data_IF_061113438101
#
_entry.id   IF_061113438101
#
_cell.length_a   1.000
_cell.length_b   1.000
_cell.length_c   1.000
_cell.angle_alpha   90.00
_cell.angle_beta   90.00
_cell.angle_gamma   90.00
#
_symmetry.space_group_name_H-M   'P 1'
#
loop_
_entity.id
_entity.type
_entity.pdbx_description
1 polymer ?
#
# COMPACT_ATOMS: atom_id res chain seq x y z
N UNK A 1 -3.71 14.12 -26.35
CA UNK A 1 -2.86 14.27 -25.87
C UNK A 1 -2.29 13.17 -26.14
N UNK A 2 -0.58 12.92 -26.17
CA UNK A 2 0.21 12.01 -26.50
C UNK A 2 0.35 11.60 -24.49
N UNK A 3 0.44 11.10 -23.80
CA UNK A 3 0.28 10.51 -22.41
C UNK A 3 1.56 9.25 -22.43
N UNK A 4 2.56 9.30 -21.47
CA UNK A 4 3.30 8.46 -21.11
C UNK A 4 3.15 8.10 -19.74
N UNK A 5 2.96 6.52 -19.49
CA UNK A 5 3.21 6.32 -18.38
C UNK A 5 4.50 5.25 -17.91
N UNK A 6 5.35 5.47 -16.71
CA UNK A 6 6.14 5.06 -16.67
C UNK A 6 6.19 4.50 -15.35
N UNK A 7 5.90 2.75 -15.20
CA UNK A 7 6.10 1.95 -13.89
C UNK A 7 6.95 0.51 -13.48
N UNK A 8 7.23 0.64 -13.55
CA UNK A 8 8.58 -0.97 -13.50
C UNK A 8 7.04 -2.37 -12.81
N UNK A 9 5.96 -2.03 -12.25
CA UNK A 9 4.78 -2.80 -11.61
C UNK A 9 3.49 -2.10 -12.37
N UNK A 10 3.59 -2.32 -13.46
CA UNK A 10 2.13 -1.54 -14.13
C UNK A 10 1.10 -2.65 -13.52
N UNK A 11 -0.06 -2.10 -13.22
CA UNK A 11 -0.21 -0.73 -13.27
C UNK A 11 0.26 0.35 -12.04
N UNK A 12 0.56 -0.34 -11.13
CA UNK A 12 0.92 0.66 -10.12
C UNK A 12 -0.05 1.31 -9.43
N UNK A 13 0.30 2.79 -9.29
CA UNK A 13 -0.74 3.96 -8.46
C UNK A 13 -1.33 4.30 -9.43
N UNK A 14 -0.94 3.99 -10.63
CA UNK A 14 -2.00 4.65 -12.26
C UNK A 14 -3.15 3.62 -12.53
N UNK A 15 -3.70 2.81 -11.58
CA UNK A 15 -4.46 2.15 -12.21
C UNK A 15 -6.22 2.93 -12.68
N UNK A 16 -6.39 3.86 -11.84
CA UNK A 16 -7.67 4.23 -12.18
C UNK A 16 -7.48 5.44 -12.72
N UNK A 17 -6.87 6.27 -12.67
CA UNK A 17 -6.17 7.32 -14.12
C UNK A 17 -5.68 6.77 -15.33
N UNK A 18 -5.14 5.57 -15.64
CA UNK A 18 -4.75 5.15 -16.56
C UNK A 18 -6.23 4.96 -17.03
N UNK A 19 -7.00 4.12 -16.56
CA UNK A 19 -8.39 3.48 -16.99
C UNK A 19 -9.35 4.58 -17.28
N UNK A 20 -9.51 5.44 -16.26
CA UNK A 20 -10.34 6.58 -16.98
C UNK A 20 -9.82 7.20 -18.03
N UNK A 21 -8.63 7.84 -18.61
CA UNK A 21 -8.40 8.52 -19.43
C UNK A 21 -8.30 7.75 -20.79
N UNK A 22 -7.96 6.46 -20.10
CA UNK A 22 -8.54 5.04 -21.91
C UNK A 22 -9.92 5.40 -22.20
N UNK A 23 -10.83 5.38 -20.78
CA UNK A 23 -12.25 5.45 -21.49
C UNK A 23 -12.45 6.69 -21.87
N UNK A 24 -11.89 7.91 -22.04
CA UNK A 24 -12.23 9.31 -22.83
C UNK A 24 -11.70 8.81 -24.00
N UNK A 25 -11.19 8.18 -24.68
CA UNK A 25 -11.35 7.68 -25.84
C UNK A 25 -9.97 8.97 -26.89
N UNK A 26 -10.25 10.10 -26.02
CA UNK A 26 -9.46 11.27 -26.74
C UNK A 26 -7.78 11.09 -26.28
N UNK A 27 -7.16 10.35 -26.11
CA UNK A 27 -5.87 10.35 -25.82
C UNK A 27 -5.31 8.80 -26.19
N UNK A 28 -4.12 9.05 -26.45
CA UNK A 28 -3.23 8.67 -26.95
C UNK A 28 -1.78 8.03 -25.82
N UNK A 29 -2.23 6.87 -25.31
CA UNK A 29 -1.93 6.44 -24.27
C UNK A 29 -0.65 5.39 -24.25
N UNK A 30 0.30 5.62 -23.66
CA UNK A 30 1.39 4.69 -23.67
C UNK A 30 1.88 4.17 -22.54
N UNK A 31 2.42 2.86 -22.28
CA UNK A 31 2.86 2.62 -20.72
C UNK A 31 3.95 1.84 -20.86
N UNK A 32 4.89 2.06 -19.98
CA UNK A 32 6.21 1.64 -20.22
C UNK A 32 6.86 0.64 -18.77
N UNK A 33 5.95 -0.62 -18.72
CA UNK A 33 7.11 -1.51 -17.56
C UNK A 33 7.85 -2.44 -17.95
N UNK A 34 8.68 -2.95 -16.18
CA UNK A 34 9.10 -4.31 -16.76
C UNK A 34 8.28 -5.33 -16.28
N UNK A 35 7.22 -5.36 -15.82
CA UNK A 35 6.42 -6.76 -15.75
C UNK A 35 6.68 -7.27 -17.19
N UNK A 36 6.52 -8.82 -16.77
CA UNK A 36 6.53 -9.10 -18.10
C UNK A 36 5.38 -9.98 -18.70
N UNK A 37 4.42 -10.41 -17.63
CA UNK A 37 3.01 -10.31 -17.91
C UNK A 37 1.84 -9.15 -17.54
N UNK A 38 1.57 -7.48 -17.92
CA UNK A 38 1.58 -6.58 -17.83
C UNK A 38 -0.36 -6.77 -17.62
N UNK A 39 -1.14 -6.51 -16.96
CA UNK A 39 -2.40 -5.79 -17.40
C UNK A 39 -2.91 -5.52 -18.65
N UNK A 40 -3.87 -5.99 -19.17
CA UNK A 40 -4.26 -5.37 -20.37
C UNK A 40 -5.39 -4.07 -20.24
N UNK A 41 -5.06 -2.51 -20.82
CA UNK A 41 -6.29 -1.64 -20.67
C UNK A 41 -6.59 -1.47 -22.12
N UNK A 42 -8.06 -1.25 -22.18
CA UNK A 42 -8.19 -0.83 -23.37
C UNK A 42 -7.57 0.71 -23.59
N UNK A 43 -7.50 0.97 -25.39
CA UNK A 43 -7.12 1.86 -25.44
C UNK A 43 -5.45 2.46 -24.96
N UNK A 44 -4.82 1.36 -24.20
CA UNK A 44 -3.50 1.63 -23.88
C UNK A 44 -2.38 1.45 -24.42
N UNK A 45 -1.59 1.21 -24.72
CA UNK A 45 -0.41 0.68 -25.90
C UNK A 45 0.43 0.07 -24.81
N UNK A 46 0.38 -0.96 -24.24
CA UNK A 46 1.72 -1.51 -23.40
C UNK A 46 3.17 -1.46 -24.03
N UNK A 47 4.43 -0.95 -23.73
CA UNK A 47 5.40 -1.74 -24.21
C UNK A 47 6.56 -2.09 -22.35
N UNK A 48 7.39 -3.47 -22.92
CA UNK A 48 7.84 -3.45 -21.78
C UNK A 48 9.54 -3.26 -21.73
N UNK A 49 10.13 -2.73 -21.09
CA UNK A 49 11.02 -2.66 -20.97
C UNK A 49 12.25 -3.79 -20.35
N UNK A 50 13.61 -3.63 -20.31
CA UNK A 50 14.91 -3.90 -19.50
C UNK A 50 15.60 -3.01 -18.80
N UNK A 51 15.91 -3.07 -17.41
CA UNK A 51 16.27 -2.37 -16.86
C UNK A 51 18.32 -2.61 -17.85
N UNK A 52 18.77 -1.31 -17.96
CA UNK A 52 20.07 -1.37 -18.62
C UNK A 52 21.12 -2.38 -17.97
N UNK A 53 20.72 -2.24 -16.49
CA UNK A 53 22.28 -2.66 -15.82
C UNK A 53 21.57 -3.04 -14.51
N UNK A 54 21.90 -3.88 -13.84
CA UNK A 54 21.44 -4.73 -12.27
C UNK A 54 22.62 -4.63 -11.53
N UNK A 55 22.49 -4.40 -10.38
CA UNK A 55 24.21 -4.45 -9.77
C UNK A 55 24.41 -6.07 -9.42
N UNK A 56 25.53 -6.76 -9.22
CA UNK A 56 26.05 -7.38 -8.66
C UNK A 56 25.48 -7.66 -7.54
N UNK A 57 25.59 -9.34 -6.75
CA UNK A 57 25.55 -9.32 -5.31
C UNK A 57 26.22 -8.69 -4.46
N UNK A 58 27.67 -8.80 -4.84
CA UNK A 58 28.54 -8.46 -4.29
C UNK A 58 28.53 -6.30 -3.77
N UNK A 59 27.69 -5.78 -4.71
CA UNK A 59 27.71 -4.66 -4.72
C UNK A 59 27.47 -3.97 -3.27
N UNK A 60 28.32 -2.43 -3.57
CA UNK A 60 28.56 -1.86 -1.89
C UNK A 60 26.92 -1.73 -1.36
N UNK A 61 26.47 -1.73 -0.21
CA UNK A 61 25.12 -1.83 0.20
C UNK A 61 25.16 -0.37 0.16
N UNK A 62 25.45 0.41 0.40
CA UNK A 62 24.81 1.91 0.08
C UNK A 62 24.44 2.46 -1.23
N UNK A 63 25.40 2.38 -2.29
CA UNK A 63 24.87 2.18 -3.41
C UNK A 63 24.50 1.92 -4.47
N UNK A 64 23.86 0.42 -3.97
CA UNK A 64 23.58 -0.75 -4.98
C UNK A 64 21.86 -0.40 -5.60
N UNK A 65 21.49 0.44 -4.44
CA UNK A 65 20.07 1.14 -4.81
C UNK A 65 20.03 2.46 -5.98
N UNK A 66 20.63 3.15 -5.82
CA UNK A 66 21.45 4.11 -6.56
C UNK A 66 21.99 3.43 -8.14
N UNK A 67 22.77 2.32 -8.11
CA UNK A 67 23.35 1.75 -9.08
C UNK A 67 21.62 0.53 -9.69
N UNK A 68 21.36 0.15 -9.08
CA UNK A 68 19.91 -0.50 -9.66
C UNK A 68 19.04 0.75 -10.51
N UNK A 69 18.57 1.77 -9.45
CA UNK A 69 17.76 2.74 -10.05
C UNK A 69 18.41 3.33 -11.18
N UNK A 70 19.57 3.58 -11.51
CA UNK A 70 20.23 4.24 -13.04
C UNK A 70 19.93 3.19 -13.97
N UNK A 71 20.49 2.34 -13.73
CA UNK A 71 19.74 0.70 -14.73
C UNK A 71 18.08 0.96 -15.15
N UNK A 72 17.66 0.66 -14.31
CA UNK A 72 16.01 1.27 -14.59
C UNK A 72 16.18 2.63 -15.49
N UNK A 73 16.51 3.57 -15.16
CA UNK A 73 16.20 4.73 -15.89
C UNK A 73 16.75 4.62 -17.12
N UNK A 74 18.04 4.15 -17.29
CA UNK A 74 18.77 4.36 -18.29
C UNK A 74 17.54 3.09 -19.90
N UNK A 75 17.74 1.85 -18.93
CA UNK A 75 16.95 1.06 -19.52
C UNK A 75 14.85 1.64 -20.49
N UNK A 76 14.39 2.50 -19.29
CA UNK A 76 13.27 2.99 -19.69
C UNK A 76 13.43 4.07 -20.67
N UNK A 77 14.84 5.26 -20.23
CA UNK A 77 14.61 6.21 -21.75
C UNK A 77 14.98 5.55 -22.75
N UNK A 78 16.14 4.86 -23.21
CA UNK A 78 16.08 4.14 -24.32
C UNK A 78 15.31 3.32 -25.10
N UNK A 79 14.21 2.79 -24.18
CA UNK A 79 12.71 2.02 -24.72
C UNK A 79 12.31 3.29 -24.85
N UNK A 80 11.71 4.29 -24.24
CA UNK A 80 11.24 5.44 -25.25
C UNK A 80 11.67 6.38 -25.77
N UNK A 81 13.14 6.43 -26.40
CA UNK A 81 13.58 6.55 -27.35
C UNK A 81 13.25 5.71 -28.60
N UNK A 82 13.15 4.55 -28.22
CA UNK A 82 12.79 3.60 -29.12
C UNK A 82 11.30 3.78 -29.58
N UNK A 83 10.76 4.14 -28.96
CA UNK A 83 9.29 3.90 -29.28
C UNK A 83 9.06 5.20 -30.07
N UNK A 84 9.42 6.57 -29.84
CA UNK A 84 9.26 7.73 -30.66
C UNK A 84 10.03 7.12 -32.04
N UNK A 85 11.16 6.48 -32.31
CA UNK A 85 12.30 6.62 -33.84
C UNK A 85 10.81 5.59 -34.64
N UNK A 86 10.85 3.91 -33.99
CA UNK A 86 9.81 3.00 -34.53
C UNK A 86 8.32 3.62 -34.94
N UNK A 87 7.84 3.91 -33.70
CA UNK A 87 6.81 4.04 -33.56
C UNK A 87 5.93 5.77 -34.04
N UNK A 88 6.97 6.63 -34.17
CA UNK A 88 6.30 7.93 -34.22
C UNK A 88 5.50 8.47 -32.54
N UNK A 89 5.47 7.99 -31.46
CA UNK A 89 5.00 8.61 -30.36
C UNK A 89 6.15 9.23 -29.85
N UNK A 90 5.73 10.51 -29.71
CA UNK A 90 6.77 11.49 -28.65
C UNK A 90 5.84 12.21 -27.72
N UNK A 91 5.64 11.60 -26.25
CA UNK A 91 4.39 12.39 -25.48
C UNK A 91 4.33 13.71 -25.71
N UNK A 92 2.84 14.36 -25.01
CA UNK A 92 3.31 15.69 -24.80
C UNK A 92 3.21 15.70 -22.98
N UNK A 93 3.08 14.64 -22.46
CA UNK A 93 3.42 14.54 -20.80
C UNK A 93 3.88 13.20 -20.48
N UNK A 94 4.86 13.16 -19.65
CA UNK A 94 5.12 11.62 -19.04
C UNK A 94 4.69 11.85 -17.43
N UNK A 95 4.42 10.53 -17.25
CA UNK A 95 4.20 10.42 -15.47
C UNK A 95 4.41 9.30 -15.64
N UNK A 96 5.35 9.14 -14.24
CA UNK A 96 5.62 7.88 -13.71
C UNK A 96 6.16 8.40 -12.13
N UNK A 97 6.59 6.96 -11.43
CA UNK A 97 7.51 6.72 -10.10
C UNK A 97 8.80 6.96 -9.80
N UNK A 98 8.92 8.22 -9.46
CA UNK A 98 10.31 8.04 -8.77
C UNK A 98 10.98 7.33 -8.01
N UNK A 99 10.53 6.59 -7.06
CA UNK A 99 11.28 5.41 -6.30
C UNK A 99 11.99 4.40 -6.81
N UNK A 100 12.00 4.33 -8.26
CA UNK A 100 12.81 3.18 -8.57
C UNK A 100 13.99 3.70 -9.88
N UNK A 101 13.64 5.10 -10.37
CA UNK A 101 14.48 5.76 -10.81
C UNK A 101 14.42 6.04 -12.39
N UNK A 102 13.20 5.10 -12.86
CA UNK A 102 12.71 5.04 -14.39
C UNK A 102 12.45 6.65 -15.03
N UNK A 103 12.59 7.58 -14.19
CA UNK A 103 12.29 8.81 -14.16
C UNK A 103 13.63 9.57 -15.19
N UNK A 104 14.57 9.16 -14.38
CA UNK A 104 16.15 9.86 -13.87
C UNK A 104 16.59 10.35 -15.30
N UNK A 105 16.46 9.59 -16.67
CA UNK A 105 17.26 9.99 -17.36
C UNK A 105 15.94 10.61 -18.43
N UNK A 106 14.92 10.90 -18.39
CA UNK A 106 13.89 11.39 -19.42
C UNK A 106 14.56 12.98 -20.23
N UNK A 107 14.61 13.69 -19.20
CA UNK A 107 14.91 14.84 -19.37
C UNK A 107 16.10 15.06 -20.74
N UNK A 108 16.78 14.09 -20.51
CA UNK A 108 18.03 13.63 -21.55
C UNK A 108 17.92 13.61 -22.78
N UNK A 109 16.83 12.95 -22.80
CA UNK A 109 15.70 12.69 -24.16
C UNK A 109 14.63 13.49 -24.57
N UNK A 110 14.11 14.01 -23.66
CA UNK A 110 13.02 14.84 -24.01
C UNK A 110 13.29 16.48 -23.28
N UNK A 111 14.00 17.20 -23.67
CA UNK A 111 14.27 18.36 -22.73
C UNK A 111 13.15 19.07 -21.94
N UNK A 112 12.19 19.50 -23.50
CA UNK A 112 10.84 20.23 -23.46
C UNK A 112 9.34 19.27 -22.85
N UNK A 113 9.87 18.29 -22.53
CA UNK A 113 8.60 17.45 -22.56
C UNK A 113 8.24 17.35 -21.20
N UNK A 114 7.34 17.81 -19.88
CA UNK A 114 7.11 17.85 -19.12
C UNK A 114 6.84 16.80 -18.21
N UNK A 115 7.00 16.50 -16.78
CA UNK A 115 7.04 15.37 -16.12
C UNK A 115 6.48 15.42 -14.83
N UNK A 116 5.48 14.55 -14.69
CA UNK A 116 4.89 14.65 -13.35
C UNK A 116 5.95 12.97 -12.77
N UNK A 117 6.51 13.33 -11.41
CA UNK A 117 6.47 12.19 -10.59
C UNK A 117 5.72 12.10 -9.24
N UNK A 118 5.37 10.75 -8.99
CA UNK A 118 4.80 10.58 -8.05
C UNK A 118 6.00 10.45 -7.05
N UNK A 119 5.90 11.05 -6.05
CA UNK A 119 7.07 11.21 -4.73
C UNK A 119 6.24 10.33 -3.61
N UNK A 120 5.77 8.96 -3.52
CA UNK A 120 5.27 8.01 -2.55
C UNK A 120 5.91 7.87 -1.25
N UNK A 121 7.56 8.12 -0.92
CA UNK A 121 8.05 8.24 -0.01
C UNK A 121 9.53 9.00 0.18
N UNK A 122 9.97 9.17 1.32
CA UNK A 122 11.52 9.75 1.41
C UNK A 122 11.64 9.18 3.02
N UNK A 123 12.90 8.47 3.06
CA UNK A 123 13.46 7.58 4.44
C UNK A 123 13.93 8.86 5.36
N UNK A 124 14.06 8.29 6.18
CA UNK A 124 14.27 8.48 7.57
C UNK A 124 14.76 7.09 8.99
N UNK A 125 15.31 7.96 9.63
CA UNK A 125 15.26 7.12 10.75
C UNK A 125 14.32 7.69 12.53
N UNK A 126 13.74 8.67 11.97
CA UNK A 126 12.59 9.27 12.87
C UNK A 126 11.31 9.77 12.10
N UNK A 127 10.24 9.15 13.38
CA UNK A 127 8.90 9.83 12.76
C UNK A 127 8.52 9.08 11.59
N UNK A 128 9.58 7.73 11.10
CA UNK A 128 8.81 6.72 10.38
C UNK A 128 8.56 5.20 10.89
N UNK A 129 8.74 4.22 9.90
CA UNK A 129 8.21 2.92 10.71
C UNK A 129 9.59 2.61 11.06
N UNK A 130 10.97 2.83 10.52
CA UNK A 130 11.99 2.52 11.13
C UNK A 130 12.26 3.16 12.72
N UNK A 131 12.73 2.08 13.28
CA UNK A 131 12.67 2.33 15.14
C UNK A 131 11.43 2.99 15.71
N UNK A 132 10.24 2.69 15.02
CA UNK A 132 8.78 2.89 15.68
C UNK A 132 9.05 1.46 16.35
N UNK A 133 9.21 0.45 16.31
CA UNK A 133 8.71 -1.02 17.13
C UNK A 133 10.08 -1.08 17.75
N UNK A 134 9.83 -1.13 19.22
CA UNK A 134 11.22 -1.45 19.91
C UNK A 134 11.33 -3.17 20.20
N UNK A 135 10.42 -3.85 19.08
CA UNK A 135 10.61 -5.73 18.81
C UNK A 135 11.39 -5.42 17.54
N UNK A 136 11.63 -4.45 16.50
CA UNK A 136 12.18 -4.68 15.27
C UNK A 136 13.23 -3.36 15.57
N UNK A 137 14.52 -3.96 16.15
CA UNK A 137 15.56 -2.67 16.95
C UNK A 137 16.33 -2.73 15.38
N UNK A 138 16.90 -0.91 15.31
CA UNK A 138 17.51 -0.66 14.31
C UNK A 138 19.20 -0.77 14.77
N UNK A 139 19.70 -0.91 13.75
CA UNK A 139 21.37 -1.09 13.15
C UNK A 139 21.81 0.30 13.43
N UNK A 140 23.53 0.26 13.74
CA UNK A 140 24.17 0.90 13.69
C UNK A 140 24.35 1.48 12.11
N UNK A 141 23.67 0.77 11.24
CA UNK A 141 23.70 1.19 9.65
C UNK A 141 22.96 1.68 8.99
N UNK A 142 21.90 1.22 10.04
CA UNK A 142 20.54 2.15 9.53
C UNK A 142 20.12 3.65 8.61
N UNK A 143 20.59 3.97 10.00
CA UNK A 143 20.82 5.47 9.10
C UNK A 143 21.29 5.81 8.07
N UNK A 144 22.70 5.38 7.68
CA UNK A 144 23.50 5.68 6.80
C UNK A 144 22.66 4.72 5.51
N UNK A 145 22.01 4.00 6.03
CA UNK A 145 21.41 3.01 4.46
C UNK A 145 20.09 3.80 3.99
N UNK A 146 19.29 4.52 5.11
CA UNK A 146 18.34 5.68 4.75
C UNK A 146 18.85 6.41 3.94
N UNK A 147 19.31 7.26 4.13
CA UNK A 147 20.12 8.29 4.01
C UNK A 147 20.50 8.31 2.36
N UNK A 148 21.42 6.87 2.20
CA UNK A 148 21.79 6.50 1.18
C UNK A 148 20.64 6.22 -0.37
N UNK A 149 19.32 5.44 0.29
CA UNK A 149 18.65 5.19 -0.49
C UNK A 149 17.61 6.57 -0.56
N UNK A 150 17.71 7.26 -0.36
CA UNK A 150 17.10 8.64 -0.61
C UNK A 150 18.01 9.59 -1.95
N UNK A 151 18.70 9.26 -2.57
CA UNK A 151 19.40 9.19 -3.61
C UNK A 151 18.94 9.42 -4.72
N UNK A 152 17.93 8.50 -4.83
CA UNK A 152 16.70 7.84 -6.21
C UNK A 152 15.83 9.32 -6.02
N UNK A 153 14.72 9.77 -4.88
CA UNK A 153 14.07 10.61 -5.17
C UNK A 153 14.81 11.89 -5.12
N UNK A 154 16.35 11.96 -4.38
CA UNK A 154 16.99 13.62 -4.59
C UNK A 154 17.25 13.83 -6.09
N UNK A 155 17.69 12.87 -6.72
CA UNK A 155 17.95 13.15 -8.39
C UNK A 155 17.03 13.22 -9.05
N UNK A 156 15.80 12.78 -8.69
CA UNK A 156 14.15 13.00 -9.48
C UNK A 156 13.69 14.52 -9.23
N UNK A 157 13.16 15.14 -8.08
CA UNK A 157 13.54 16.23 -8.12
C UNK A 157 13.61 17.17 -8.70
N UNK A 158 14.96 16.96 -9.66
CA UNK A 158 15.39 18.60 -10.66
C UNK A 158 15.13 17.71 -11.34
N UNK A 159 14.60 15.85 -12.34
CA UNK A 159 13.79 15.70 -13.26
C UNK A 159 12.77 16.47 -13.78
N UNK A 160 11.65 15.95 -12.49
CA UNK A 160 10.13 16.20 -12.65
C UNK A 160 9.92 17.98 -12.72
N UNK A 161 8.93 18.55 -13.45
CA UNK A 161 8.62 19.73 -13.41
C UNK A 161 7.43 20.20 -11.91
N UNK A 162 7.17 18.53 -11.72
CA UNK A 162 5.96 18.15 -10.83
C UNK A 162 6.01 17.41 -9.74
N UNK A 163 5.54 16.73 -8.84
CA UNK A 163 5.89 16.29 -7.89
C UNK A 163 4.37 16.07 -7.77
N UNK A 164 4.10 15.07 -7.46
CA UNK A 164 2.80 14.19 -6.69
C UNK A 164 2.87 13.44 -5.46
N UNK A 165 2.46 13.98 -3.95
CA UNK A 165 2.58 12.98 -2.96
C UNK A 165 1.36 12.54 -2.54
N UNK A 166 0.91 10.95 -1.99
CA UNK A 166 -0.45 10.66 -1.70
C UNK A 166 -0.56 11.69 -0.49
N UNK A 167 -0.44 11.97 0.74
CA UNK A 167 -0.54 12.97 2.04
C UNK A 167 0.17 13.54 2.05
N UNK A 168 -0.30 14.38 2.87
CA UNK A 168 0.71 15.72 3.26
C UNK A 168 1.35 14.73 4.44
N UNK A 169 1.20 14.40 5.10
CA UNK A 169 2.50 13.25 6.24
C UNK A 169 3.54 12.73 5.19
N UNK A 170 3.15 12.30 3.97
CA UNK A 170 4.27 11.55 2.93
C UNK A 170 5.29 12.87 2.52
N UNK A 171 4.50 14.05 2.17
CA UNK A 171 5.00 15.36 1.39
C UNK A 171 5.92 15.58 2.57
N UNK A 172 5.86 15.81 3.36
CA UNK A 172 6.45 16.64 4.79
C UNK A 172 7.21 15.54 5.20
N UNK A 173 7.52 14.15 4.65
CA UNK A 173 8.72 13.62 5.00
C UNK A 173 9.50 13.94 4.21
N UNK A 174 9.71 14.87 2.94
CA UNK A 174 10.59 15.18 2.05
C UNK A 174 10.81 16.63 2.69
N UNK A 175 12.47 17.14 2.09
CA UNK A 175 12.91 18.36 2.59
C UNK A 175 12.15 19.11 2.40
N UNK A 176 11.91 20.42 3.24
CA UNK A 176 11.03 21.56 2.67
C UNK A 176 12.04 22.44 1.64
N UNK A 177 13.08 22.23 0.99
CA UNK A 177 13.02 22.58 -0.09
C UNK A 177 12.75 22.34 -1.16
N UNK A 178 11.86 20.99 -1.06
CA UNK A 178 11.20 20.18 -2.18
C UNK A 178 9.70 20.64 -2.44
N UNK A 179 9.07 21.15 -1.54
CA UNK A 179 7.84 21.32 -1.22
C UNK A 179 7.36 22.11 -2.04
N UNK A 180 8.12 22.97 -2.61
CA UNK A 180 7.55 24.25 -4.05
C UNK A 180 7.29 23.22 -4.88
N UNK A 181 7.78 22.32 -5.29
CA UNK A 181 7.38 21.21 -6.38
C UNK A 181 6.29 20.23 -5.99
N UNK A 182 6.25 19.79 -4.82
CA UNK A 182 5.45 18.64 -4.09
C UNK A 182 3.56 19.05 -4.08
N UNK A 183 3.28 18.56 -4.65
CA UNK A 183 1.41 18.81 -4.14
C UNK A 183 0.88 17.25 -3.92
N UNK A 184 0.31 17.79 -2.80
CA UNK A 184 -0.37 16.79 -2.21
C UNK A 184 -1.78 16.05 -3.25
N UNK A 185 -1.81 15.24 -3.41
CA UNK A 185 -2.76 14.25 -4.66
C UNK A 185 -2.87 12.70 -4.14
N UNK A 186 -3.55 12.05 -3.68
CA UNK A 186 -4.10 10.97 -3.42
C UNK A 186 -4.22 10.29 -4.97
N UNK A 187 -4.10 8.94 -5.17
CA UNK A 187 -4.14 8.13 -6.16
C UNK A 187 -5.12 7.57 -6.44
N UNK A 188 -6.23 8.07 -5.70
CA UNK A 188 -8.02 8.15 -5.47
C UNK A 188 -8.07 6.45 -5.67
N UNK A 189 -9.09 6.02 -5.13
CA UNK A 189 -10.34 5.02 -4.97
C UNK A 189 -11.38 5.16 -5.79
N UNK A 190 -12.31 4.05 -6.02
CA UNK A 190 -13.56 3.46 -7.42
C UNK A 190 -14.40 3.88 -6.07
N UNK A 191 -14.96 5.11 -5.34
CA UNK A 191 -15.75 5.18 -4.76
C UNK A 191 -17.64 5.17 -5.47
N UNK A 192 -17.60 5.03 -6.91
CA UNK A 192 -18.47 4.32 -7.78
C UNK A 192 -18.29 3.17 -7.56
N UNK A 193 -18.08 2.60 -7.79
CA UNK A 193 -17.39 0.58 -7.24
C UNK A 193 -17.80 0.03 -5.94
N UNK A 194 -16.48 0.53 -5.68
CA UNK A 194 -16.67 0.06 -3.72
C UNK A 194 -17.67 1.24 -2.65
N UNK A 195 -18.47 0.41 -2.68
CA UNK A 195 -19.63 0.95 -1.73
C UNK A 195 -20.41 0.39 -0.48
N UNK A 196 -20.82 -0.17 0.34
CA UNK A 196 -21.88 -1.15 1.14
C UNK A 196 -23.11 -1.35 0.01
N UNK A 197 -22.49 -2.90 0.23
CA UNK A 197 -23.70 -3.95 -0.33
C UNK A 197 -24.30 -4.99 0.62
N UNK A 198 -25.26 -4.55 1.38
CA UNK A 198 -26.33 -5.41 2.47
C UNK A 198 -26.38 -7.08 1.82
N UNK A 199 -26.50 -7.33 0.59
CA UNK A 199 -26.68 -8.91 -0.27
C UNK A 199 -25.73 -9.12 -0.10
N UNK A 200 -24.18 -8.94 -0.23
CA UNK A 200 -23.02 -9.68 -0.09
C UNK A 200 -23.26 -10.75 1.01
N UNK A 201 -22.69 -11.51 0.53
CA UNK A 201 -22.41 -12.83 1.73
C UNK A 201 -21.54 -13.80 1.32
N UNK A 202 -20.22 -14.07 2.04
CA UNK A 202 -19.76 -14.96 2.03
C UNK A 202 -19.73 -16.55 2.84
N UNK A 203 -19.23 -17.05 2.00
CA UNK A 203 -19.15 -18.71 2.43
C UNK A 203 -17.79 -19.16 2.51
N UNK A 204 -16.99 -19.37 3.75
CA UNK A 204 -15.96 -20.26 4.00
C UNK A 204 -16.10 -21.66 4.15
N UNK A 205 -14.83 -21.83 3.21
CA UNK A 205 -14.91 -23.73 3.31
C UNK A 205 -15.85 -24.66 3.43
N UNK A 206 -16.08 -25.19 4.28
CA UNK A 206 -17.22 -25.92 4.86
C UNK A 206 -18.28 -25.66 6.10
N UNK A 207 -18.42 -24.36 6.02
CA UNK A 207 -19.33 -23.59 7.24
C UNK A 207 -20.63 -24.08 6.85
N UNK A 208 -21.63 -23.97 7.41
CA UNK A 208 -23.02 -24.65 7.13
C UNK A 208 -23.97 -23.15 6.47
N UNK A 209 -23.39 -22.50 6.35
CA UNK A 209 -24.10 -20.82 6.17
C UNK A 209 -23.03 -20.10 5.72
N UNK A 210 -23.78 -19.35 4.90
CA UNK A 210 -22.42 -18.37 4.64
C UNK A 210 -22.99 -17.05 5.67
N UNK A 211 -21.39 -16.21 5.66
CA UNK A 211 -21.61 -15.00 6.80
C UNK A 211 -22.18 -13.76 5.77
N UNK A 212 -22.73 -12.78 6.69
CA UNK A 212 -23.05 -11.95 6.13
C UNK A 212 -22.81 -10.28 6.93
N UNK A 213 -23.16 -9.32 6.55
CA UNK A 213 -23.05 -7.96 7.60
C UNK A 213 -23.62 -8.25 8.74
N UNK A 214 -24.63 -9.12 9.11
CA UNK A 214 -25.30 -9.22 10.07
C UNK A 214 -24.68 -10.22 11.21
N UNK A 215 -23.63 -10.42 10.60
CA UNK A 215 -22.61 -11.59 11.62
C UNK A 215 -21.39 -10.73 12.06
N UNK A 216 -20.77 -11.21 13.07
CA UNK A 216 -20.05 -10.33 14.07
C UNK A 216 -18.72 -10.83 13.28
N UNK A 217 -18.44 -9.99 12.01
CA UNK A 217 -17.50 -10.27 11.20
C UNK A 217 -16.09 -9.64 12.03
N UNK A 218 -14.89 -9.73 12.22
CA UNK A 218 -13.85 -8.82 12.14
C UNK A 218 -12.94 -8.89 10.77
N UNK A 219 -12.34 -8.11 10.05
CA UNK A 219 -11.35 -8.50 9.70
C UNK A 219 -10.50 -7.73 9.51
N UNK A 220 -9.02 -8.00 9.38
CA UNK A 220 -7.69 -7.43 9.46
C UNK A 220 -6.72 -7.74 7.71
N UNK A 221 -6.48 -6.95 6.92
CA UNK A 221 -6.05 -6.98 5.35
C UNK A 221 -4.89 -6.42 5.54
N UNK A 222 -3.69 -7.01 5.00
CA UNK A 222 -2.35 -6.19 4.72
C UNK A 222 -2.23 -7.08 3.34
N UNK A 223 -0.98 -6.38 2.13
CA UNK A 223 -0.38 -7.18 1.57
C UNK A 223 -0.17 -9.02 1.92
N UNK A 224 0.75 -8.70 3.11
CA UNK A 224 1.44 -9.60 3.45
C UNK A 224 1.55 -9.37 4.93
N UNK A 225 1.46 -10.56 5.98
CA UNK A 225 1.17 -10.57 7.49
C UNK A 225 2.48 -9.93 7.66
N UNK A 226 3.12 -8.66 8.19
CA UNK A 226 4.10 -8.34 8.58
C UNK A 226 4.08 -7.23 9.71
N UNK A 227 5.05 -6.65 10.68
CA UNK A 227 5.24 -5.83 12.17
C UNK A 227 4.39 -4.86 11.25
N UNK A 228 5.19 -4.37 9.76
CA UNK A 228 4.74 -2.34 9.58
C UNK A 228 3.50 -2.30 9.48
N UNK A 229 2.45 -3.65 9.07
CA UNK A 229 0.95 -3.56 8.83
C UNK A 229 0.44 -4.15 10.66
N UNK A 230 1.50 -3.73 11.60
CA UNK A 230 0.33 -4.00 12.67
C UNK A 230 -0.14 -5.83 13.17
N UNK A 231 0.77 -6.80 12.74
CA UNK A 231 0.29 -8.02 12.76
C UNK A 231 0.15 -8.77 14.10
N UNK A 232 1.64 -8.03 14.52
CA UNK A 232 1.66 -9.12 15.89
C UNK A 232 0.63 -7.92 16.95
N UNK A 233 0.81 -6.46 16.72
CA UNK A 233 -0.46 -6.15 17.62
C UNK A 233 -2.07 -6.79 17.22
N UNK A 234 -2.25 -6.96 16.06
CA UNK A 234 -3.31 -7.92 15.99
C UNK A 234 -3.89 -8.94 16.60
N UNK A 235 -3.04 -10.48 16.18
CA UNK A 235 -2.98 -11.17 16.89
C UNK A 235 -2.96 -11.31 18.50
N UNK A 236 -2.01 -10.28 19.57
CA UNK A 236 -2.23 -10.09 20.54
C UNK A 236 -3.73 -9.69 21.14
N UNK A 237 -4.20 -8.91 20.18
CA UNK A 237 -5.40 -8.37 20.43
C UNK A 237 -6.82 -9.65 20.50
N UNK A 238 -6.75 -10.30 19.38
CA UNK A 238 -7.58 -12.00 19.19
C UNK A 238 -8.05 -12.61 20.65
N UNK A 239 -7.30 -13.24 21.54
CA UNK A 239 -7.48 -13.66 22.84
C UNK A 239 -8.63 -13.03 23.39
N UNK A 240 -8.74 -11.22 23.43
CA UNK A 240 -9.47 -10.58 24.30
C UNK A 240 -11.11 -10.47 23.70
N UNK A 241 -10.69 -10.14 22.18
CA UNK A 241 -11.70 -10.26 21.22
C UNK A 241 -12.86 -11.35 21.14
N UNK A 242 -12.00 -12.65 21.44
CA UNK A 242 -12.67 -13.79 20.89
C UNK A 242 -13.14 -14.31 22.27
N UNK A 243 -12.99 -13.57 23.67
CA UNK A 243 -13.56 -13.99 25.00
C UNK A 243 -14.45 -13.05 25.08
N UNK A 244 -14.65 -11.43 24.68
CA UNK A 244 -15.44 -10.66 25.25
C UNK A 244 -16.63 -10.90 23.89
N UNK A 245 -16.29 -11.93 22.72
CA UNK A 245 -17.29 -11.82 21.64
C UNK A 245 -17.22 -13.50 21.00
N UNK A 246 -18.18 -14.31 21.67
CA UNK A 246 -18.18 -15.83 21.32
C UNK A 246 -18.33 -15.73 20.06
N UNK A 247 -19.19 -15.37 19.52
CA UNK A 247 -19.73 -15.40 18.60
C UNK A 247 -18.91 -14.75 16.97
N UNK A 248 -17.95 -14.03 17.33
CA UNK A 248 -17.19 -13.10 16.18
C UNK A 248 -16.29 -14.20 15.34
N UNK A 249 -16.50 -13.85 14.41
CA UNK A 249 -15.90 -14.47 13.10
C UNK A 249 -15.00 -13.43 12.74
N UNK A 250 -13.15 -13.95 12.68
CA UNK A 250 -11.99 -13.20 12.24
C UNK A 250 -11.75 -14.11 11.14
N UNK A 251 -11.67 -12.97 9.98
CA UNK A 251 -10.88 -13.07 8.58
C UNK A 251 -9.33 -12.12 8.20
N UNK A 252 -8.78 -13.43 8.24
CA UNK A 252 -7.34 -12.50 8.33
C UNK A 252 -6.55 -12.55 6.96
N UNK A 253 -6.75 -11.94 5.86
CA UNK A 253 -5.95 -11.69 4.53
C UNK A 253 -4.85 -11.06 4.24
N UNK A 254 -3.61 -11.75 3.76
CA UNK A 254 -2.86 -11.46 3.62
C UNK A 254 -1.65 -12.82 3.36
N UNK A 255 -0.76 -12.82 2.48
CA UNK A 255 0.38 -13.43 2.28
C UNK A 255 1.29 -13.22 3.19
N UNK A 256 2.40 -14.76 3.21
CA UNK A 256 3.07 -14.94 4.94
C UNK A 256 5.02 -14.41 4.17
N UNK A 257 4.58 -13.56 2.98
CA UNK A 257 5.88 -12.77 2.72
C UNK A 257 6.22 -11.53 3.53
N UNK A 258 7.43 -11.28 2.99
CA UNK A 258 7.29 -9.37 3.86
C UNK A 258 7.69 -8.80 2.62
N UNK A 259 6.78 -7.52 2.69
CA UNK A 259 6.88 -6.47 1.67
C UNK A 259 7.78 -5.28 2.59
N UNK A 260 7.56 -4.98 3.50
CA UNK A 260 8.50 -3.85 4.19
C UNK A 260 9.25 -4.59 5.98
N UNK A 261 9.60 -3.54 6.08
CA UNK A 261 10.36 -4.37 7.25
C UNK A 261 11.36 -5.44 7.60
N UNK A 262 11.39 -5.88 8.58
CA UNK A 262 12.23 -6.96 9.22
C UNK A 262 12.16 -8.46 8.66
N UNK A 263 12.48 -9.42 8.02
CA UNK A 263 11.34 -10.72 8.16
C UNK A 263 11.73 -11.58 9.78
N UNK A 264 10.76 -12.01 9.85
CA UNK A 264 10.82 -12.72 11.48
C UNK A 264 11.98 -13.74 11.41
N UNK A 265 12.56 -13.96 12.35
CA UNK A 265 14.06 -15.31 12.54
C UNK A 265 12.42 -16.20 12.58
N UNK A 266 12.12 -16.64 13.24
CA UNK A 266 10.91 -17.91 13.34
C UNK A 266 11.37 -18.30 11.29
N UNK A 267 11.55 -19.73 11.54
CA UNK A 267 11.66 -20.45 10.30
C UNK A 267 9.84 -20.52 9.84
N UNK A 268 9.22 -20.58 10.16
CA UNK A 268 7.43 -20.58 9.81
C UNK A 268 6.95 -18.62 9.76
N UNK A 269 7.99 -17.73 9.72
CA UNK A 269 7.38 -16.29 9.76
C UNK A 269 6.91 -15.97 10.95
N UNK A 270 6.36 -14.89 10.79
CA UNK A 270 5.87 -13.74 11.49
C UNK A 270 4.52 -14.60 11.46
N UNK A 271 3.88 -14.81 11.29
CA UNK A 271 2.05 -15.81 11.29
C UNK A 271 2.64 -16.96 12.22
N UNK A 272 3.48 -17.79 12.18
CA UNK A 272 3.91 -18.96 12.74
C UNK A 272 4.43 -18.58 14.36
N UNK A 273 4.95 -17.59 14.06
CA UNK A 273 6.04 -16.68 15.61
C UNK A 273 4.78 -16.45 16.44
N UNK A 274 4.05 -15.63 15.92
CA UNK A 274 2.60 -15.00 16.61
C UNK A 274 1.68 -16.26 16.81
N UNK A 275 1.08 -16.96 15.80
CA UNK A 275 0.40 -18.48 16.68
C UNK A 275 1.10 -18.99 17.63
N UNK A 276 2.15 -19.29 18.06
CA UNK A 276 2.79 -19.90 19.06
C UNK A 276 2.81 -18.94 19.95
N UNK A 277 2.57 -18.15 20.13
CA UNK A 277 2.70 -17.26 21.06
C UNK A 277 1.34 -16.84 21.79
N UNK A 278 0.23 -16.49 21.04
CA UNK A 278 -1.37 -16.51 21.29
C UNK A 278 -1.92 -17.13 21.77
N UNK A 279 -1.36 -18.83 20.45
CA UNK A 279 -2.06 -20.11 20.48
C UNK A 279 -2.65 -20.93 21.52
N UNK A 280 -2.54 -20.60 22.84
CA UNK A 280 -3.39 -20.89 24.34
C UNK A 280 -4.31 -20.25 24.25
N UNK A 281 -4.96 -19.62 23.68
CA UNK A 281 -5.42 -18.24 24.28
C UNK A 281 -6.69 -17.92 22.98
N UNK A 282 -6.48 -18.73 22.06
CA UNK A 282 -7.37 -18.45 20.47
C UNK A 282 -7.81 -19.33 20.14
N UNK A 283 -9.24 -19.50 20.29
CA UNK A 283 -9.89 -20.40 19.80
C UNK A 283 -9.73 -20.34 18.09
N UNK A 284 -8.83 -20.98 17.34
CA UNK A 284 -8.61 -21.28 16.32
C UNK A 284 -9.83 -21.51 15.04
N UNK A 285 -10.75 -22.01 15.58
CA UNK A 285 -12.37 -22.65 14.68
C UNK A 285 -12.72 -21.57 14.52
N UNK A 286 -12.60 -20.11 14.90
CA UNK A 286 -13.29 -19.26 14.60
C UNK A 286 -12.38 -17.53 14.26
N UNK A 287 -10.80 -18.09 13.65
CA UNK A 287 -9.70 -17.45 12.84
C UNK A 287 -9.39 -17.97 11.90
N UNK A 288 -10.16 -17.48 10.83
CA UNK A 288 -9.86 -17.68 9.11
C UNK A 288 -8.71 -17.19 8.30
N UNK A 289 -7.78 -17.75 7.94
CA UNK A 289 -6.33 -17.03 7.21
C UNK A 289 -6.72 -17.55 5.63
N UNK A 290 -7.03 -16.66 5.48
CA UNK A 290 -7.35 -16.37 3.62
C UNK A 290 -6.56 -16.77 2.65
N UNK A 291 -5.53 -15.96 3.26
CA UNK A 291 -4.49 -15.78 2.35
C UNK A 291 -4.44 -14.69 1.38
N UNK A 292 -3.95 -14.89 0.03
CA UNK A 292 -4.42 -13.50 -0.80
C UNK A 292 -5.70 -14.13 -1.49
N UNK A 293 -6.13 -13.27 -1.78
CA UNK A 293 -7.13 -13.40 -2.55
C UNK A 293 -7.49 -12.40 -3.62
N UNK A 294 -8.34 -12.91 -4.25
CA UNK A 294 -8.52 -12.44 -5.76
C UNK A 294 -9.19 -10.62 -5.31
N UNK A 295 -9.25 -9.55 -5.97
CA UNK A 295 -9.85 -8.02 -5.82
C UNK A 295 -11.57 -8.40 -5.51
N UNK A 296 -12.44 -9.45 -6.13
CA UNK A 296 -14.14 -9.19 -6.06
C UNK A 296 -14.22 -10.14 -4.59
N UNK A 297 -13.28 -11.03 -3.90
CA UNK A 297 -13.15 -11.79 -3.30
C UNK A 297 -12.74 -10.86 -1.74
N UNK A 298 -11.61 -10.12 -2.13
CA UNK A 298 -11.27 -8.98 -1.09
C UNK A 298 -12.30 -8.20 -0.91
N UNK A 299 -13.38 -7.47 -1.85
CA UNK A 299 -14.56 -6.48 -1.41
C UNK A 299 -15.52 -7.37 -0.85
N UNK A 300 -15.66 -8.85 -0.65
CA UNK A 300 -16.61 -9.18 -0.57
C UNK A 300 -16.45 -9.84 0.66
N UNK A 301 -15.25 -9.98 1.31
CA UNK A 301 -14.59 -9.91 2.77
C UNK A 301 -14.63 -8.38 3.65
N UNK A 302 -14.56 -7.28 2.76
CA UNK A 302 -14.42 -6.00 3.35
C UNK A 302 -16.05 -5.66 3.65
N UNK A 303 -16.93 -5.96 2.57
CA UNK A 303 -18.62 -5.47 2.47
C UNK A 303 -19.35 -6.42 4.22
N UNK A 304 -18.92 -7.54 4.34
CA UNK A 304 -19.01 -8.33 5.24
C UNK A 304 -18.65 -7.57 6.66
N UNK A 305 -17.38 -6.90 6.67
CA UNK A 305 -16.90 -6.49 8.19
C UNK A 305 -18.18 -5.68 8.52
N UNK A 306 -18.01 -6.11 10.24
CA UNK A 306 -19.14 -5.40 10.96
C UNK A 306 -17.50 -4.57 12.04
N UNK A 307 -16.07 -4.81 11.65
CA UNK A 307 -15.25 -4.03 12.25
C UNK A 307 -14.16 -4.25 11.53
N UNK A 308 -13.25 -3.34 10.79
CA UNK A 308 -12.09 -3.60 10.28
C UNK A 308 -10.92 -3.00 11.14
N UNK A 309 -10.19 -3.50 11.34
CA UNK A 309 -8.74 -3.58 12.60
C UNK A 309 -7.74 -3.72 11.28
N UNK A 310 -7.46 -1.61 11.66
CA UNK A 310 -6.73 -1.26 10.30
C UNK A 310 -5.16 -0.70 11.07
N UNK A 311 -4.22 -1.80 11.03
CA UNK A 311 -2.87 -1.09 11.65
C UNK A 311 -1.83 -1.05 10.74
N UNK A 312 -1.17 0.14 11.49
CA UNK A 312 0.29 0.35 10.81
C UNK A 312 0.83 1.13 11.05
N UNK A 313 2.61 1.14 11.30
CA UNK A 313 3.32 1.66 12.01
C UNK A 313 3.33 3.46 11.18
N UNK A 314 3.83 4.13 11.71
CA UNK A 314 3.69 5.23 10.83
C UNK A 314 4.52 5.49 9.13
N UNK A 315 3.85 5.01 8.38
CA UNK A 315 4.17 4.58 7.16
C UNK A 315 3.28 4.74 5.41
N UNK A 316 3.58 4.65 4.29
CA UNK A 316 2.50 5.00 3.45
C UNK A 316 1.16 4.15 3.91
N UNK A 317 0.14 4.89 4.02
CA UNK A 317 -0.90 4.36 3.69
C UNK A 317 -1.57 3.08 2.79
N UNK A 318 -2.47 2.19 3.60
CA UNK A 318 -2.99 0.85 2.12
C UNK A 318 -3.89 1.35 1.59
N UNK A 319 -4.49 1.35 0.46
CA UNK A 319 -5.70 1.97 -0.15
C UNK A 319 -6.96 1.00 0.31
N UNK A 320 -6.54 0.06 1.27
CA UNK A 320 -7.53 -1.41 1.49
C UNK A 320 -8.11 0.00 2.94
N UNK A 321 -7.58 0.79 3.67
CA UNK A 321 -8.36 1.75 4.56
C UNK A 321 -9.12 2.39 4.02
N UNK A 322 -8.88 3.02 2.72
CA UNK A 322 -9.98 4.33 1.92
C UNK A 322 -10.99 3.15 1.25
N UNK A 323 -10.47 1.61 0.90
CA UNK A 323 -11.75 1.17 0.35
C UNK A 323 -12.53 0.55 1.38
N UNK A 324 -12.05 0.21 2.47
CA UNK A 324 -13.08 -0.42 3.38
C UNK A 324 -13.65 0.90 4.20
N UNK A 325 -13.34 1.90 4.47
CA UNK A 325 -14.12 2.90 4.23
C UNK A 325 -15.11 3.46 3.44
N UNK A 326 -14.98 3.35 2.01
CA UNK A 326 -16.00 3.21 0.86
C UNK A 326 -17.01 2.27 0.83
N UNK A 327 -16.24 1.24 1.55
CA UNK A 327 -17.32 -0.27 1.38
C UNK A 327 -18.13 0.02 2.86
N UNK A 328 -18.30 1.06 3.85
CA UNK A 328 -19.14 1.44 4.63
C UNK A 328 -18.78 0.28 5.79
N UNK A 329 -17.16 -0.50 6.23
CA UNK A 329 -16.60 -0.90 7.24
C UNK A 329 -16.82 0.22 8.34
N UNK A 330 -17.03 -0.18 9.76
CA UNK A 330 -16.18 0.73 11.14
C UNK A 330 -14.54 0.04 11.14
N UNK A 331 -14.00 1.49 11.10
CA UNK A 331 -12.52 0.82 11.60
C UNK A 331 -12.15 1.53 12.54
N UNK A 332 -11.45 0.33 13.01
CA UNK A 332 -10.49 0.76 14.45
C UNK A 332 -9.38 0.57 14.00
N UNK A 333 -8.61 1.58 13.73
CA UNK A 333 -6.92 2.41 13.01
C UNK A 333 -5.74 2.66 14.23
N UNK A 334 -4.76 2.31 13.87
CA UNK A 334 -3.96 2.73 14.46
C UNK A 334 -3.63 4.21 14.65
N UNK A 335 -3.52 4.71 15.74
CA UNK A 335 -3.54 6.19 16.20
C UNK A 335 -2.37 6.76 15.85
N UNK A 336 -1.32 6.66 14.50
CA UNK A 336 -0.44 7.23 13.79
C UNK A 336 -0.58 8.33 13.20
N UNK A 337 0.48 9.26 12.73
CA UNK A 337 0.05 10.43 12.13
C UNK A 337 -0.52 10.44 10.43
N UNK A 338 -0.02 9.40 9.57
CA UNK A 338 -0.60 9.25 8.24
C UNK A 338 -1.72 8.56 8.37
N UNK A 339 -2.82 7.99 9.62
CA UNK A 339 -4.10 7.42 9.55
C UNK A 339 -4.66 8.68 10.20
N UNK A 340 -4.60 9.46 10.15
CA UNK A 340 -4.68 10.82 11.21
C UNK A 340 -5.65 11.84 10.12
N UNK A 341 -4.99 11.74 8.81
CA UNK A 341 -5.35 12.08 7.72
C UNK A 341 -6.54 11.50 6.79
N UNK A 342 -6.63 10.54 7.74
CA UNK A 342 -7.65 9.68 6.42
C UNK A 342 -9.02 9.26 7.72
N UNK A 343 -8.88 9.28 9.03
CA UNK A 343 -9.75 9.32 10.28
C UNK A 343 -9.54 10.18 11.33
N UNK A 344 -10.87 10.73 11.43
CA UNK A 344 -10.93 11.57 12.76
C UNK A 344 -11.56 10.54 13.75
N UNK A 345 -11.20 10.86 14.93
CA UNK A 345 -11.83 9.43 16.33
C UNK A 345 -13.01 9.93 16.21
N UNK A 346 -13.47 9.01 16.20
CA UNK A 346 -15.45 9.15 16.91
C UNK A 346 -16.05 9.63 15.55
N UNK A 347 -15.66 10.13 14.24
CA UNK A 347 -16.26 10.80 13.16
C UNK A 347 -16.59 9.93 12.42
N UNK A 348 -15.39 9.40 11.77
CA UNK A 348 -14.93 8.39 10.56
C UNK A 348 -14.18 7.18 10.96
N UNK A 349 -14.63 7.00 11.90
CA UNK A 349 -13.34 5.54 12.77
C UNK A 349 -12.53 5.84 14.11
N UNK A 350 -12.14 4.88 14.50
CA UNK A 350 -11.93 4.97 15.69
C UNK A 350 -10.49 4.96 15.79
N UNK A 351 -9.72 5.34 16.69
CA UNK A 351 -7.91 5.38 16.83
C UNK A 351 -7.84 4.85 18.07
N UNK A 352 -7.09 4.00 17.77
CA UNK A 352 -6.28 3.02 18.91
C UNK A 352 -4.60 2.88 19.05
N UNK A 353 -4.00 3.57 20.09
CA UNK A 353 -2.00 3.17 20.56
C UNK A 353 -2.14 1.66 19.55
N UNK A 354 -1.03 2.16 18.95
CA UNK A 354 -0.61 1.06 18.13
C UNK A 354 -0.09 -0.28 18.98
N UNK A 355 0.22 0.71 19.96
CA UNK A 355 1.34 -0.68 21.86
C UNK A 355 0.53 -1.42 22.39
N UNK A 356 -0.99 -0.62 22.65
CA UNK A 356 -2.20 -1.17 23.12
C UNK A 356 -2.55 -2.28 22.73
N UNK A 357 -2.93 -3.62 22.84
CA UNK A 357 -3.79 -4.76 22.33
C UNK A 357 -4.87 -4.99 22.96
N UNK A 358 -5.00 -4.68 24.48
CA UNK A 358 -5.97 -4.44 25.02
C UNK A 358 -6.80 -3.83 24.80
N UNK A 359 -6.24 -2.17 24.62
CA UNK A 359 -7.39 -1.38 23.87
C UNK A 359 -7.71 -1.29 22.99
N UNK A 360 -6.99 -2.09 22.05
CA UNK A 360 -6.96 -2.75 20.51
C UNK A 360 -8.11 -3.61 20.98
N UNK A 361 -7.99 -4.72 21.69
CA UNK A 361 -9.49 -5.43 21.91
C UNK A 361 -10.74 -5.48 22.35
N UNK A 362 -10.61 -4.30 23.26
CA UNK A 362 -11.68 -3.56 23.65
C UNK A 362 -12.78 -3.34 22.28
N UNK A 363 -11.95 -2.36 21.80
CA UNK A 363 -12.80 -1.22 20.76
C UNK A 363 -12.97 -2.20 19.85
N UNK A 364 -12.42 -3.11 19.58
CA UNK A 364 -13.00 -4.29 18.11
C UNK A 364 -14.29 -4.88 18.69
N UNK A 365 -14.11 -5.38 19.99
CA UNK A 365 -14.93 -5.73 20.21
C UNK A 365 -16.47 -5.59 20.78
N UNK A 366 -16.19 -4.18 21.43
CA UNK A 366 -17.38 -3.27 21.29
C UNK A 366 -18.22 -2.67 20.11
N UNK A 367 -17.38 -2.40 18.96
CA UNK A 367 -17.40 -2.39 17.99
C UNK A 367 -18.63 -3.80 16.99
N UNK A 368 -18.20 -5.05 17.50
CA UNK A 368 -18.62 -6.02 16.99
C UNK A 368 -20.01 -6.17 17.50
N UNK A 369 -20.18 -5.64 19.18
CA UNK A 369 -21.69 -5.93 19.88
C UNK A 369 -22.30 -4.55 19.76
N UNK A 370 -22.09 -3.64 19.19
CA UNK A 370 -22.95 -2.57 19.65
C UNK A 370 -22.95 -1.61 17.74
N UNK A 371 -23.27 -2.52 16.84
CA UNK A 371 -23.19 -2.24 15.30
C UNK A 371 -23.91 -0.81 15.47
N UNK A 372 -25.29 -0.49 15.96
CA UNK A 372 -25.92 0.67 15.57
C UNK A 372 -25.40 1.80 16.25
N UNK A 373 -24.71 1.82 17.30
CA UNK A 373 -23.82 2.99 17.60
C UNK A 373 -22.87 3.28 16.93
N UNK A 374 -21.95 2.00 16.36
CA UNK A 374 -20.92 2.80 15.13
C UNK A 374 -21.05 2.47 13.64
N UNK A 375 -22.19 2.40 13.55
CA UNK A 375 -23.12 2.62 12.06
C UNK A 375 -22.93 3.87 11.46
N UNK A 376 -22.87 5.10 12.06
CA UNK A 376 -22.65 6.41 11.38
C UNK A 376 -20.94 6.58 11.15
N UNK A 377 -20.28 5.41 11.47
CA UNK A 377 -18.61 5.76 11.56
C UNK A 377 -18.20 5.00 9.99
N UNK A 378 -19.02 4.40 9.85
CA UNK A 378 -18.69 3.21 8.63
C UNK A 378 -18.94 3.78 6.69
#
# INVERSE_FOLDING_TARGET
MKIMFVHQNMPGQYRELVQWLADQRTHQIYFLTQRKNPPRFDGVETRVYKAHHRPAETAYGLSKNWEESTGNGLGAARAAKQIETREGFKPDIVVGHVGWGELTFFKQIWPDVPIIGFFEYYYSDTGGPVGFDPEDPVTENTPFLLHARNAVPLANIETVDVGLSPTYWQRDRFPQSFHRKLYVCHDGIRTDQLRPDPAVTLKLGRMDRALTKDDEVLTFVSRNLERTRGFHVFMRALPRILKQRPDARVLVVGGNDTSYGGKSKHPGGLRAEMEAEVGKHVDWSRVHFLGKLSYEDYQKVIQISRCHLYLTMPFVLSWSLLEAMAMGATIVGSDVAPVREAITHGETGLLCDFFDPDALGDQGADVLGNPAAYAPLG
#
